data_IF_454829562408
#
_entry.id   IF_454829562408
#
_cell.length_a   1.000
_cell.length_b   1.000
_cell.length_c   1.000
_cell.angle_alpha   90.00
_cell.angle_beta   90.00
_cell.angle_gamma   90.00
#
_symmetry.space_group_name_H-M   'P 1'
#
loop_
_entity.id
_entity.type
_entity.pdbx_description
1 polymer ?
#
# COMPACT_ATOMS: atom_id res chain seq x y z
N UNK A 1 6.25 -7.08 3.45
CA UNK A 1 4.99 -7.01 3.58
C UNK A 1 4.03 -7.90 2.90
N UNK A 2 4.47 -8.08 1.67
CA UNK A 2 3.98 -8.78 0.82
C UNK A 2 3.87 -10.31 1.04
N UNK A 3 4.76 -10.93 1.29
CA UNK A 3 4.85 -12.63 1.79
C UNK A 3 4.39 -12.24 2.59
N UNK A 4 3.88 -11.75 3.97
CA UNK A 4 2.85 -11.60 4.99
C UNK A 4 1.38 -11.60 4.16
N UNK A 5 1.20 -11.03 3.79
CA UNK A 5 -0.21 -10.61 3.07
C UNK A 5 -0.13 -12.17 2.16
N UNK A 6 0.64 -12.44 1.36
CA UNK A 6 0.25 -13.91 0.80
C UNK A 6 -0.13 -15.08 1.79
N UNK A 7 0.75 -14.93 2.48
CA UNK A 7 0.56 -15.76 4.20
C UNK A 7 -1.18 -15.83 4.64
N UNK A 8 -1.55 -14.75 4.64
CA UNK A 8 -2.95 -14.51 5.37
C UNK A 8 -2.29 -14.26 6.92
N UNK A 9 -0.93 -13.61 7.28
CA UNK A 9 -0.44 -13.38 8.50
C UNK A 9 -0.01 -12.15 8.87
N UNK A 10 -1.01 -11.17 7.97
CA UNK A 10 -0.73 -9.14 8.37
C UNK A 10 -1.29 -9.00 9.92
N UNK A 11 -1.14 -8.22 10.60
CA UNK A 11 -1.45 -7.80 12.09
C UNK A 11 -2.80 -7.11 11.85
N UNK A 12 -3.49 -7.68 11.20
CA UNK A 12 -4.47 -6.76 11.02
C UNK A 12 -5.34 -6.89 12.39
N UNK A 13 -6.12 -5.99 12.91
CA UNK A 13 -6.93 -5.41 13.74
C UNK A 13 -8.48 -6.48 14.35
N UNK A 14 -8.81 -7.48 12.62
CA UNK A 14 -9.59 -8.21 13.27
C UNK A 14 -8.83 -9.45 13.77
N UNK A 15 -7.70 -9.68 13.21
CA UNK A 15 -6.91 -10.90 13.68
C UNK A 15 -6.62 -11.19 15.61
N UNK A 16 -6.13 -9.49 15.74
CA UNK A 16 -5.58 -8.98 17.03
C UNK A 16 -6.92 -9.44 17.93
N UNK A 17 -7.87 -8.77 17.58
CA UNK A 17 -9.79 -8.50 18.25
C UNK A 17 -9.92 -10.61 18.54
N UNK A 18 -9.68 -11.31 17.75
CA UNK A 18 -9.59 -12.64 17.40
C UNK A 18 -8.92 -13.10 18.19
N UNK A 19 -7.75 -12.63 18.73
CA UNK A 19 -6.86 -13.25 19.60
C UNK A 19 -6.96 -12.53 21.06
N UNK A 20 -8.13 -12.04 21.14
CA UNK A 20 -8.50 -11.13 22.44
C UNK A 20 -7.37 -9.97 23.01
N UNK A 21 -6.62 -9.68 21.80
CA UNK A 21 -5.55 -8.78 22.60
C UNK A 21 -6.11 -6.65 22.57
N UNK A 22 -7.19 -6.50 21.73
CA UNK A 22 -7.96 -5.64 21.65
C UNK A 22 -9.51 -6.22 21.60
N UNK A 23 -10.10 -4.53 21.91
CA UNK A 23 -11.53 -5.10 22.11
C UNK A 23 -12.47 -4.56 20.96
N UNK A 24 -11.74 -4.38 20.15
CA UNK A 24 -12.84 -3.83 18.56
C UNK A 24 -11.79 -3.63 17.22
N UNK A 25 -12.24 -4.46 16.26
CA UNK A 25 -11.53 -4.71 15.09
C UNK A 25 -12.02 -3.23 13.99
N UNK A 26 -12.13 -2.85 14.57
CA UNK A 26 -12.91 -1.23 13.45
C UNK A 26 -11.62 -0.90 13.24
N UNK A 27 -11.20 -0.11 12.34
CA UNK A 27 -10.55 0.45 11.34
C UNK A 27 -10.02 1.90 11.64
N UNK A 28 -8.48 1.83 12.39
CA UNK A 28 -8.53 3.42 12.96
C UNK A 28 -8.26 4.51 12.48
N UNK A 29 -8.23 3.87 11.23
CA UNK A 29 -8.33 5.37 9.75
C UNK A 29 -9.63 5.74 9.72
N UNK A 30 -10.63 5.13 9.21
CA UNK A 30 -12.02 5.47 8.87
C UNK A 30 -13.26 4.86 9.85
N UNK A 31 -12.73 4.52 11.03
CA UNK A 31 -13.66 4.20 11.94
C UNK A 31 -14.88 3.80 11.65
N UNK A 32 -15.08 3.40 10.13
CA UNK A 32 -16.00 3.07 9.80
C UNK A 32 -16.58 1.48 9.28
N UNK A 33 -15.46 0.81 8.98
CA UNK A 33 -15.48 -0.94 8.72
C UNK A 33 -14.19 -1.49 9.43
N UNK A 34 -14.57 -2.79 9.40
CA UNK A 34 -13.76 -4.07 10.31
C UNK A 34 -12.21 -3.83 8.99
N UNK A 35 -11.26 -3.47 10.00
CA UNK A 35 -9.61 -3.97 9.36
C UNK A 35 -9.42 -5.16 9.33
N UNK A 36 -10.07 -6.04 7.99
CA UNK A 36 -9.09 -7.38 7.99
C UNK A 36 -8.37 -7.15 6.62
N UNK A 37 -7.85 -8.24 6.37
CA UNK A 37 -6.55 -7.69 5.12
C UNK A 37 -6.71 -7.39 4.51
N UNK A 38 -7.98 -7.32 3.22
CA UNK A 38 -8.50 -6.49 1.95
C UNK A 38 -8.79 -5.03 2.65
N UNK A 39 -9.23 -4.70 4.04
CA UNK A 39 -9.03 -3.19 4.56
C UNK A 39 -8.09 -2.83 5.01
N UNK A 40 -7.22 -3.21 4.92
CA UNK A 40 -5.74 -3.04 5.35
C UNK A 40 -4.77 -2.85 4.27
N UNK A 41 -4.72 -3.41 3.15
CA UNK A 41 -4.33 -3.15 1.83
C UNK A 41 -4.86 -1.95 1.03
N UNK A 42 -6.25 -2.49 0.61
CA UNK A 42 -6.94 -1.31 -0.50
C UNK A 42 -7.69 -0.92 0.11
N UNK A 43 -8.97 -1.48 0.44
CA UNK A 43 -10.42 -1.68 0.44
C UNK A 43 -10.81 -0.12 1.28
N UNK A 44 -9.75 -0.05 1.71
CA UNK A 44 -10.24 1.21 3.23
C UNK A 44 -10.16 2.53 3.03
N UNK A 45 -10.99 3.33 2.51
CA UNK A 45 -11.01 4.52 1.90
C UNK A 45 -10.06 5.51 2.28
N UNK A 46 -9.52 5.61 3.28
CA UNK A 46 -8.67 6.56 3.93
C UNK A 46 -6.89 5.78 3.21
N UNK A 47 -6.80 4.48 3.21
CA UNK A 47 -5.58 3.95 2.13
C UNK A 47 -6.01 4.32 0.39
N UNK A 48 -7.43 4.11 0.37
CA UNK A 48 -7.67 4.06 -1.16
C UNK A 48 -7.05 5.69 -1.64
N UNK A 49 -7.99 6.60 -1.36
CA UNK A 49 -7.39 8.15 -1.62
C UNK A 49 -5.44 7.63 -1.66
N UNK A 50 -4.55 7.36 -0.51
CA UNK A 50 -3.38 7.30 -1.06
C UNK A 50 -3.21 6.89 -2.15
N UNK A 51 -3.63 5.72 -2.31
CA UNK A 51 -3.76 4.73 -3.31
C UNK A 51 -3.74 5.44 -4.93
N UNK A 52 -5.01 5.77 -4.83
CA UNK A 52 -5.28 6.30 -6.35
C UNK A 52 -4.60 7.80 -6.24
N UNK A 53 -4.08 8.77 -5.62
CA UNK A 53 -3.33 9.81 -5.56
C UNK A 53 -2.47 9.30 -6.33
N UNK A 54 -1.48 8.48 -5.48
CA UNK A 54 -0.36 8.50 -5.92
C UNK A 54 -0.09 7.54 -7.19
N UNK A 55 -0.69 6.22 -7.66
CA UNK A 55 -1.01 5.88 -8.85
C UNK A 55 -0.79 6.78 -9.76
N UNK A 56 -1.72 7.81 -10.00
CA UNK A 56 -2.26 8.96 -11.04
C UNK A 56 -1.16 9.55 -11.46
N UNK A 57 0.03 9.37 -10.46
CA UNK A 57 0.97 10.24 -11.02
C UNK A 57 2.18 9.76 -11.98
N UNK A 58 1.64 7.95 -11.94
CA UNK A 58 2.57 7.59 -12.91
C UNK A 58 2.03 6.49 -14.03
N UNK A 59 0.67 6.28 -13.38
CA UNK A 59 -0.02 6.08 -14.70
C UNK A 59 -1.65 7.00 -15.03
N UNK A 60 -1.28 8.07 -15.08
CA UNK A 60 -2.69 9.05 -15.28
C UNK A 60 -3.55 8.45 -16.23
N UNK A 61 -3.63 7.80 -17.28
CA UNK A 61 -4.45 6.89 -18.25
C UNK A 61 -5.18 5.74 -17.69
N UNK A 62 -4.74 5.62 -16.69
CA UNK A 62 -5.40 4.12 -16.15
C UNK A 62 -6.24 4.41 -14.80
N UNK A 63 -7.53 4.00 -14.97
CA UNK A 63 -8.29 4.02 -13.30
C UNK A 63 -8.10 2.64 -12.78
N UNK A 64 -7.45 2.28 -11.45
CA UNK A 64 -7.48 1.19 -10.48
C UNK A 64 -8.72 1.31 -9.52
N UNK A 65 -8.52 0.01 -9.30
CA UNK A 65 -9.73 -0.41 -8.23
C UNK A 65 -9.49 -1.21 -7.39
N UNK A 66 -9.82 -1.22 -5.97
CA UNK A 66 -9.20 -1.93 -5.13
C UNK A 66 -8.78 -3.35 -5.17
N UNK A 67 -9.50 -4.62 -5.84
CA UNK A 67 -9.32 -5.24 -6.08
C UNK A 67 -8.01 -5.85 -7.39
N UNK A 68 -7.69 -4.47 -8.22
CA UNK A 68 -6.24 -4.33 -9.19
C UNK A 68 -5.25 -4.63 -8.20
N UNK A 69 -5.14 -4.03 -6.77
CA UNK A 69 -3.92 -3.82 -6.02
C UNK A 69 -3.76 -5.37 -5.04
N UNK A 70 -5.15 -5.81 -4.44
CA UNK A 70 -5.56 -7.05 -3.90
C UNK A 70 -4.80 -7.92 -5.09
N UNK A 71 -5.11 -8.13 -5.89
CA UNK A 71 -4.63 -9.55 -6.88
C UNK A 71 -3.14 -8.99 -7.32
N UNK A 72 -2.93 -7.83 -7.24
CA UNK A 72 -1.42 -7.73 -7.75
C UNK A 72 -0.80 -7.75 -6.23
N UNK A 73 -0.84 -7.81 -5.47
CA UNK A 73 -0.38 -7.98 -4.04
C UNK A 73 -0.05 -9.32 -3.42
N UNK A 74 -1.17 -10.29 -4.16
CA UNK A 74 -1.14 -11.70 -4.08
C UNK A 74 -0.46 -12.12 -5.67
N UNK A 75 0.11 -11.14 -6.37
CA UNK A 75 1.19 -12.03 -7.50
C UNK A 75 0.38 -12.98 -8.64
N UNK A 76 -1.18 -12.44 -8.37
CA UNK A 76 -1.88 -13.05 -9.84
C UNK A 76 -2.20 -12.23 -10.74
N UNK A 77 -2.09 -12.92 -11.97
CA UNK A 77 -1.50 -12.18 -13.80
C UNK A 77 -1.62 -11.08 -13.83
N UNK A 78 -0.51 -10.34 -14.18
CA UNK A 78 -1.00 -8.89 -14.01
C UNK A 78 -1.25 -8.51 -15.30
N UNK A 79 -2.13 -6.86 -15.27
CA UNK A 79 -2.95 -6.63 -16.65
C UNK A 79 -1.50 -7.23 -17.48
N UNK A 80 -2.15 -7.63 -18.84
CA UNK A 80 -1.32 -7.47 -20.15
C UNK A 80 -1.12 -6.24 -20.54
N UNK A 81 -1.66 -4.95 -20.07
CA UNK A 81 -1.72 -3.68 -20.57
C UNK A 81 0.13 -3.23 -19.83
N UNK A 82 0.24 -3.63 -18.98
CA UNK A 82 1.79 -3.39 -17.93
C UNK A 82 2.87 -4.02 -18.66
N UNK A 83 3.48 -2.96 -19.65
CA UNK A 83 4.53 -3.77 -20.48
C UNK A 83 5.99 -3.76 -19.59
N UNK A 84 6.15 -2.90 -18.39
CA UNK A 84 7.09 -3.13 -17.22
C UNK A 84 7.04 -3.27 -15.74
N UNK A 85 6.90 -4.67 -16.33
CA UNK A 85 6.21 -5.02 -14.46
C UNK A 85 7.52 -4.89 -13.48
N UNK A 86 8.30 -4.71 -13.94
CA UNK A 86 9.75 -4.43 -12.59
C UNK A 86 9.40 -2.89 -12.38
N UNK A 87 9.21 -1.88 -12.78
CA UNK A 87 8.92 -0.59 -12.52
C UNK A 87 6.96 -0.08 -12.19
N UNK A 88 6.87 -0.99 -12.55
CA UNK A 88 5.20 -1.36 -11.86
C UNK A 88 5.11 -1.94 -10.70
N UNK A 89 5.81 -2.97 -10.01
CA UNK A 89 6.11 -3.79 -9.13
C UNK A 89 7.49 -2.77 -7.57
N UNK A 90 7.51 -1.96 -8.45
CA UNK A 90 8.41 -1.21 -7.91
C UNK A 90 7.76 0.09 -7.28
N UNK A 91 7.05 0.88 -8.11
CA UNK A 91 5.97 1.68 -7.52
C UNK A 91 4.74 0.87 -6.97
N UNK A 92 3.99 0.21 -6.78
CA UNK A 92 3.25 0.23 -5.86
C UNK A 92 3.98 -0.88 -4.85
N UNK A 93 4.75 -1.48 -4.72
CA UNK A 93 5.76 -1.78 -3.19
C UNK A 93 6.01 -0.84 -2.88
N UNK A 94 6.48 0.56 -3.02
CA UNK A 94 7.48 2.12 -2.81
C UNK A 94 5.60 2.58 -1.84
N UNK A 95 4.36 2.62 -2.76
CA UNK A 95 2.82 3.29 -2.15
C UNK A 95 2.65 2.50 -1.02
N UNK A 96 2.53 0.80 -1.12
CA UNK A 96 2.38 0.33 0.05
C UNK A 96 3.40 -0.15 1.33
N UNK A 97 4.43 0.29 1.18
CA UNK A 97 5.39 0.50 2.13
C UNK A 97 5.06 2.09 2.57
N UNK A 98 5.05 2.93 1.91
CA UNK A 98 4.50 4.26 2.23
C UNK A 98 3.28 4.73 3.27
N UNK A 99 2.54 3.80 2.88
CA UNK A 99 0.97 3.71 3.62
C UNK A 99 1.53 2.92 4.91
N UNK A 100 1.60 1.80 4.58
CA UNK A 100 1.96 1.14 6.19
C UNK A 100 2.84 1.61 7.21
N UNK A 101 3.82 2.44 6.60
CA UNK A 101 4.80 3.27 7.46
C UNK A 101 3.78 4.37 8.30
N UNK A 102 3.53 5.30 7.71
CA UNK A 102 1.87 6.35 8.14
C UNK A 102 1.46 5.65 8.74
N UNK A 103 0.75 4.53 9.01
CA UNK A 103 -0.12 3.61 9.39
C UNK A 103 0.59 3.23 10.72
N UNK A 104 1.37 2.85 11.17
CA UNK A 104 2.17 2.43 12.28
C UNK A 104 2.62 3.25 12.78
N UNK A 105 3.03 4.89 11.91
CA UNK A 105 3.11 5.92 12.96
C UNK A 105 2.08 6.48 13.26
N UNK A 106 0.83 6.28 12.79
CA UNK A 106 -0.25 6.81 13.33
C UNK A 106 -1.17 6.00 14.74
N UNK A 107 -0.54 5.09 14.76
CA UNK A 107 -0.84 3.61 15.22
C UNK A 107 -0.07 4.39 16.89
N UNK A 108 1.52 4.24 16.58
CA UNK A 108 2.33 3.95 17.36
C UNK A 108 2.69 5.34 18.40
N UNK A 109 2.88 6.52 16.84
CA UNK A 109 3.12 7.48 17.63
C UNK A 109 2.57 8.45 17.15
N UNK A 110 1.07 8.40 17.19
CA UNK A 110 -0.06 9.30 17.23
C UNK A 110 0.16 10.63 15.93
N UNK A 111 1.11 10.30 14.89
CA UNK A 111 1.13 10.95 14.00
C UNK A 111 -0.01 10.69 12.95
N UNK A 112 -0.47 12.11 12.77
CA UNK A 112 -1.65 12.10 11.53
C UNK A 112 -1.76 11.76 10.11
N UNK A 113 -1.75 10.86 9.50
CA UNK A 113 -2.06 10.65 8.42
C UNK A 113 -2.41 11.52 7.51
N UNK A 114 -0.95 11.98 6.71
CA UNK A 114 -1.00 13.48 5.82
C UNK A 114 -0.39 13.07 4.31
N UNK A 115 -1.92 13.38 3.24
CA UNK A 115 -2.08 12.44 2.02
C UNK A 115 -0.71 13.40 1.23
N UNK A 116 -0.74 14.61 1.28
CA UNK A 116 0.76 15.66 0.46
C UNK A 116 2.28 14.89 1.26
N UNK A 117 2.51 14.78 2.40
CA UNK A 117 3.77 14.19 3.13
C UNK A 117 4.22 12.41 2.40
N UNK A 118 2.94 11.77 2.28
CA UNK A 118 3.27 10.78 2.06
C UNK A 118 3.46 10.76 0.55
N UNK A 119 2.79 11.39 -0.26
CA UNK A 119 3.04 11.98 -2.02
C UNK A 119 4.34 12.19 -1.85
N UNK A 120 4.47 13.34 -1.72
CA UNK A 120 6.05 13.68 -1.23
C UNK A 120 6.91 12.14 -1.20
N UNK A 121 6.96 11.69 -0.39
CA UNK A 121 7.65 10.21 0.25
C UNK A 121 7.83 9.46 -1.00
N UNK A 122 6.56 9.15 -2.01
CA UNK A 122 6.19 8.07 -2.92
C UNK A 122 7.55 8.50 -3.78
N UNK A 123 7.16 10.03 -3.71
CA UNK A 123 8.16 10.43 -5.71
C UNK A 123 9.00 10.31 -5.03
N UNK A 124 9.81 10.86 -3.74
CA UNK A 124 11.47 10.75 -3.45
C UNK A 124 11.97 9.12 -3.81
N UNK A 125 10.97 8.32 -3.00
CA UNK A 125 11.70 6.60 -3.19
C UNK A 125 11.74 6.58 -4.35
N UNK A 126 10.46 6.38 -5.34
CA UNK A 126 10.37 6.11 -6.61
C UNK A 126 11.45 6.33 -7.44
N UNK A 127 11.85 7.88 -7.00
CA UNK A 127 12.85 8.29 -8.24
C UNK A 127 14.00 7.52 -8.06
N UNK A 128 14.48 7.45 -6.59
CA UNK A 128 15.49 6.96 -6.25
C UNK A 128 15.56 5.61 -6.79
N UNK A 129 14.58 4.78 -6.59
CA UNK A 129 14.49 3.38 -7.04
C UNK A 129 14.71 3.22 -8.09
N UNK A 130 14.08 3.45 -9.20
CA UNK A 130 13.92 3.84 -10.70
C UNK A 130 14.64 4.77 -11.56
N UNK A 131 15.64 5.33 -10.77
CA UNK A 131 16.94 5.63 -11.11
C UNK A 131 17.68 4.64 -11.94
N UNK A 132 18.10 5.22 -13.26
CA UNK A 132 19.27 4.08 -13.75
C UNK A 132 20.08 4.04 -12.42
N UNK A 133 20.51 2.99 -12.02
CA UNK A 133 21.57 2.47 -11.06
C UNK A 133 22.97 2.57 -12.35
N UNK A 134 23.82 3.41 -11.95
CA UNK A 134 24.69 3.26 -13.04
C UNK A 134 25.13 2.10 -13.73
N UNK A 135 24.84 2.02 -15.03
CA UNK A 135 24.94 1.12 -15.80
C UNK A 135 27.01 1.58 -15.64
N UNK A 136 27.71 1.28 -14.66
CA UNK A 136 29.13 0.95 -14.83
C UNK A 136 29.10 -0.41 -15.72
N UNK A 137 28.82 -1.03 -15.97
CA UNK A 137 29.56 -1.74 -17.17
C UNK A 137 31.09 -1.26 -17.50
N UNK A 138 32.40 -1.30 -16.98
CA UNK A 138 33.35 -1.42 -17.68
C UNK A 138 33.72 -2.79 -17.38
#
# INVERSE_FOLDING_TARGET
MWYKAMLQKLPTRLLFHQMGIIDSPACLLCRADIEDMDHLLATCSIRWEIWVSALSLYYPDLSFVPSDILTTIQLFPIPSSILNHKRFYTILSTIQWCIWKAYWNFVFDRQPVRLPAILKTVITNVSVLLSPALDTGD
#
